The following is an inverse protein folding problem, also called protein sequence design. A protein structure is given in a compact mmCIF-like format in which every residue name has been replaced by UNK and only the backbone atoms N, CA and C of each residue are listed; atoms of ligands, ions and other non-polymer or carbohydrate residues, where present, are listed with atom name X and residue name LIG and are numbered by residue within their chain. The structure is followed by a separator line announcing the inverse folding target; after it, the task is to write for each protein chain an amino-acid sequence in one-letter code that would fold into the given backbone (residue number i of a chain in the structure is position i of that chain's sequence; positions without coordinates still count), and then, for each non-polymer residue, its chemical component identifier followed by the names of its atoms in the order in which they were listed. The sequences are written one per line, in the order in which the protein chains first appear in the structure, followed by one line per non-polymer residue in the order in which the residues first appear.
data_IF_613674348994
#
_entry.id   IF_613674348994
#
_cell.length_a   1.000
_cell.length_b   1.000
_cell.length_c   1.000
_cell.angle_alpha   90.00
_cell.angle_beta   90.00
_cell.angle_gamma   90.00
#
_symmetry.space_group_name_H-M   'P 1'
#
loop_
_entity.id
_entity.type
_entity.pdbx_description
1 polymer ?
#
# COMPACT_ATOMS: atom_id res chain seq x y z
N UNK A 1 5.83 4.04 -13.93
CA UNK A 1 6.11 2.72 -14.16
C UNK A 1 7.49 2.36 -14.46
N UNK A 2 7.90 2.72 -15.47
CA UNK A 2 9.33 2.02 -15.78
C UNK A 2 10.46 2.62 -15.03
N UNK A 3 10.06 3.96 -14.33
CA UNK A 3 11.36 4.40 -13.44
C UNK A 3 10.98 3.22 -11.99
N UNK A 4 10.26 2.22 -11.53
CA UNK A 4 9.74 1.31 -10.13
C UNK A 4 10.21 0.19 -10.99
N UNK A 5 10.08 0.09 -12.84
CA UNK A 5 10.69 -1.38 -13.15
C UNK A 5 12.42 -1.44 -12.68
N UNK A 6 12.91 -0.17 -13.13
CA UNK A 6 14.21 0.42 -13.87
C UNK A 6 14.94 0.11 -12.36
N UNK A 7 14.32 0.65 -11.51
CA UNK A 7 14.82 0.81 -9.46
C UNK A 7 15.45 -0.44 -9.01
N UNK A 8 16.71 -0.12 -8.18
CA UNK A 8 17.00 -1.26 -7.40
C UNK A 8 16.41 -1.31 -5.79
N UNK A 9 14.94 -1.73 -6.50
CA UNK A 9 14.20 -1.89 -5.01
C UNK A 9 14.95 -2.61 -4.28
N UNK A 10 15.67 -3.99 -4.16
CA UNK A 10 16.19 -4.76 -3.43
C UNK A 10 17.12 -3.57 -1.87
N UNK A 11 17.55 -2.63 -3.02
CA UNK A 11 18.49 -1.64 -1.87
C UNK A 11 17.52 -0.48 -0.70
N UNK A 12 16.38 -1.01 -0.72
CA UNK A 12 14.61 0.00 0.04
C UNK A 12 14.55 -1.27 1.02
N UNK A 13 14.42 -0.30 2.19
CA UNK A 13 13.69 -0.68 3.58
C UNK A 13 12.20 -0.68 3.64
N UNK A 14 12.04 0.21 3.14
CA UNK A 14 10.25 0.89 3.09
C UNK A 14 10.37 1.25 1.48
N UNK A 15 8.81 0.55 0.69
CA UNK A 15 8.44 0.77 -0.46
C UNK A 15 7.31 1.29 -0.57
N UNK A 16 7.04 2.09 -0.81
CA UNK A 16 5.31 3.14 -0.39
C UNK A 16 4.86 3.14 -1.64
N UNK A 17 3.89 3.09 -2.44
CA UNK A 17 3.11 3.30 -3.93
C UNK A 17 1.89 3.88 -3.01
N UNK A 18 1.86 5.77 -2.60
CA UNK A 18 0.16 6.15 -2.37
C UNK A 18 -0.50 6.63 -4.16
N UNK A 19 -1.30 5.61 -4.14
CA UNK A 19 -1.83 5.69 -5.72
C UNK A 19 -3.07 5.14 -5.57
N UNK A 20 -3.64 4.89 -6.60
CA UNK A 20 -5.27 4.32 -7.05
C UNK A 20 -4.31 2.55 -7.11
N UNK A 21 -5.04 1.65 -6.84
CA UNK A 21 -6.02 0.00 -6.47
C UNK A 21 -6.35 -0.03 -7.85
N UNK A 22 -6.30 -0.87 -9.17
CA UNK A 22 -7.09 -1.15 -10.14
C UNK A 22 -7.58 -2.48 -9.82
N UNK A 23 -9.28 -3.19 -10.60
CA UNK A 23 -9.54 -4.28 -10.18
C UNK A 23 -9.72 -4.47 -11.42
N UNK A 24 -9.91 -5.90 -12.10
CA UNK A 24 -9.69 -6.18 -13.47
C UNK A 24 -11.37 -6.03 -14.15
N UNK A 25 -11.19 -5.31 -15.28
CA UNK A 25 -12.56 -4.94 -15.69
C UNK A 25 -12.82 -3.28 -15.67
N UNK A 26 -12.07 -2.68 -14.78
CA UNK A 26 -12.24 -1.43 -14.41
C UNK A 26 -11.92 -0.39 -15.45
N UNK A 27 -10.38 -0.91 -16.22
CA UNK A 27 -10.39 0.02 -17.59
C UNK A 27 -10.67 -0.99 -18.21
N UNK A 28 -10.82 -0.71 -19.97
CA UNK A 28 -10.50 -1.35 -21.09
C UNK A 28 -9.38 -2.08 -21.17
N UNK A 29 -9.32 -3.38 -21.36
CA UNK A 29 -7.76 -4.45 -21.39
C UNK A 29 -7.09 -4.47 -20.22
N UNK A 30 -7.78 -3.62 -19.11
CA UNK A 30 -7.55 -4.22 -17.78
C UNK A 30 -8.12 -5.82 -17.24
N UNK A 31 -6.82 -6.78 -17.47
CA UNK A 31 -7.07 -8.56 -17.21
C UNK A 31 -7.02 -8.77 -15.71
N UNK A 32 -6.05 -7.96 -15.18
CA UNK A 32 -5.26 -8.23 -13.95
C UNK A 32 -5.38 -7.41 -13.05
N UNK A 33 -5.13 -7.25 -11.94
CA UNK A 33 -5.02 -6.27 -10.49
C UNK A 33 -3.61 -5.38 -10.73
N UNK A 34 -3.72 -3.59 -10.61
CA UNK A 34 -3.29 -3.26 -11.37
C UNK A 34 -2.65 -2.29 -10.14
N UNK A 35 -1.56 -1.30 -10.11
CA UNK A 35 -1.22 -0.14 -9.17
C UNK A 35 -1.35 1.00 -10.69
N UNK A 36 -2.64 2.44 -9.99
CA UNK A 36 -2.18 3.17 -11.29
C UNK A 36 -1.07 4.12 -11.16
N UNK A 37 -0.08 4.51 -11.51
CA UNK A 37 1.19 4.86 -11.58
C UNK A 37 0.84 6.37 -12.40
N UNK A 38 2.07 7.27 -12.93
CA UNK A 38 1.64 8.34 -14.04
C UNK A 38 1.54 7.95 -15.80
N UNK A 39 0.54 8.26 -15.57
CA UNK A 39 0.32 8.16 -16.87
C UNK A 39 1.27 8.99 -18.22
N UNK A 40 1.38 7.99 -19.32
CA UNK A 40 2.50 7.57 -19.97
C UNK A 40 2.21 9.23 -20.77
N UNK A 41 1.04 9.65 -20.93
CA UNK A 41 0.79 11.05 -22.04
C UNK A 41 1.96 12.33 -21.25
N UNK A 42 2.29 12.22 -19.72
CA UNK A 42 2.46 13.52 -19.56
C UNK A 42 3.97 12.90 -18.80
N UNK A 43 4.15 11.69 -19.19
CA UNK A 43 6.03 10.87 -18.59
C UNK A 43 6.57 10.36 -19.99
N UNK A 44 6.51 11.33 -20.96
CA UNK A 44 7.52 10.62 -21.93
C UNK A 44 8.03 9.73 -21.99
N UNK A 45 7.24 8.14 -21.25
CA UNK A 45 7.66 7.16 -21.36
C UNK A 45 6.87 6.17 -22.06
N UNK A 46 7.29 6.09 -23.32
CA UNK A 46 6.52 5.64 -24.47
C UNK A 46 6.09 3.74 -24.38
N UNK A 47 7.14 3.41 -23.67
CA UNK A 47 7.37 1.53 -23.37
C UNK A 47 6.37 1.26 -22.42
N UNK A 48 5.97 2.11 -21.57
CA UNK A 48 4.94 1.80 -20.76
C UNK A 48 3.76 2.26 -20.47
N UNK A 49 2.83 1.89 -19.98
CA UNK A 49 1.15 2.24 -20.22
C UNK A 49 0.42 2.97 -18.57
N UNK A 50 1.84 2.86 -17.45
CA UNK A 50 1.25 3.64 -16.41
C UNK A 50 0.50 2.87 -15.53
N UNK A 51 0.37 1.40 -15.85
CA UNK A 51 -0.30 0.21 -14.62
C UNK A 51 1.27 -0.56 -14.86
N UNK A 52 1.31 -0.76 -13.02
CA UNK A 52 2.08 -1.83 -12.53
C UNK A 52 1.05 -2.61 -12.32
N UNK A 53 1.07 -3.66 -12.94
CA UNK A 53 0.27 -4.59 -13.04
C UNK A 53 1.16 -5.89 -12.42
N UNK A 54 -0.28 -6.70 -11.72
CA UNK A 54 0.62 -8.36 -10.81
C UNK A 54 1.61 -8.92 -11.37
N UNK A 55 2.10 -9.49 -12.93
CA UNK A 55 2.56 -9.55 -13.35
C UNK A 55 3.89 -9.18 -13.57
N UNK A 56 4.12 -8.18 -13.22
CA UNK A 56 5.12 -6.78 -13.74
C UNK A 56 5.41 -6.36 -12.05
N UNK A 57 4.52 -6.80 -10.73
CA UNK A 57 5.23 -6.64 -9.54
C UNK A 57 5.85 -8.11 -9.07
N UNK A 58 4.93 -9.29 -9.58
CA UNK A 58 5.78 -10.54 -9.38
C UNK A 58 7.37 -10.59 -10.12
N UNK A 59 7.57 -9.56 -11.23
CA UNK A 59 9.26 -9.79 -11.69
C UNK A 59 9.86 -8.96 -10.78
N UNK A 60 9.60 -7.56 -10.07
CA UNK A 60 10.12 -6.93 -8.93
C UNK A 60 11.14 -7.49 -7.93
N UNK A 61 12.13 -7.56 -7.94
CA UNK A 61 12.82 -7.78 -6.99
C UNK A 61 13.07 -6.63 -5.66
N UNK A 62 12.57 -7.38 -4.74
CA UNK A 62 12.73 -6.49 -3.26
C UNK A 62 13.47 -7.27 -2.38
N UNK A 63 13.72 -6.62 -1.29
CA UNK A 63 14.20 -6.98 0.17
C UNK A 63 13.49 -6.13 1.09
N UNK A 64 12.51 -5.72 0.94
CA UNK A 64 11.94 -4.46 1.49
C UNK A 64 11.44 -5.53 3.29
N UNK A 65 11.30 -4.54 4.10
CA UNK A 65 10.89 -4.99 5.24
C UNK A 65 9.11 -4.54 5.14
N UNK A 66 9.30 -3.52 4.27
CA UNK A 66 7.45 -2.83 4.39
C UNK A 66 7.46 -2.67 3.06
N UNK A 67 6.59 -2.87 2.64
CA UNK A 67 5.80 -2.32 1.31
C UNK A 67 4.49 -1.63 1.78
N UNK A 68 4.27 -0.97 1.35
CA UNK A 68 2.72 0.20 1.94
C UNK A 68 2.46 0.80 0.53
N UNK A 69 1.10 -0.34 0.84
CA UNK A 69 -0.08 0.56 -0.59
C UNK A 69 -1.19 0.77 0.00
N UNK A 70 -1.06 2.79 0.05
CA UNK A 70 -2.13 2.94 0.13
C UNK A 70 -3.47 3.38 -0.91
N UNK A 71 -3.67 2.31 -1.29
CA UNK A 71 -4.49 2.65 -2.89
C UNK A 71 -6.06 2.09 -2.06
N UNK A 72 -6.54 3.01 -2.18
CA UNK A 72 -7.30 2.41 -1.87
C UNK A 72 -8.65 2.71 -3.44
N UNK A 73 -9.20 1.78 -3.86
CA UNK A 73 -10.10 1.21 -4.82
C UNK A 73 -11.75 2.48 -4.10
N UNK A 74 -11.44 3.37 -4.29
CA UNK A 74 -12.81 4.15 -4.50
C UNK A 74 -14.22 4.26 -5.17
N UNK A 75 -14.50 3.03 -5.85
CA UNK A 75 -15.70 2.60 -6.09
C UNK A 75 -16.57 1.41 -7.33
N UNK A 76 -17.00 0.46 -6.01
CA UNK A 76 -17.88 0.23 -6.82
C UNK A 76 -18.61 -0.99 -5.12
N UNK A 77 -19.83 -1.13 -5.42
CA UNK A 77 -20.54 -2.22 -4.68
C UNK A 77 -20.49 -3.69 -4.35
N UNK A 78 -19.62 -4.39 -4.98
CA UNK A 78 -19.80 -5.46 -4.99
C UNK A 78 -18.83 -6.27 -4.98
N UNK A 79 -18.20 -6.69 -3.68
CA UNK A 79 -17.69 -7.39 -2.84
C UNK A 79 -15.81 -7.88 -3.34
N UNK A 80 -15.70 -7.55 -4.52
CA UNK A 80 -14.69 -7.93 -5.48
C UNK A 80 -13.57 -7.77 -5.39
N UNK A 81 -13.52 -6.02 -4.74
CA UNK A 81 -12.44 -4.96 -4.08
C UNK A 81 -11.70 -5.43 -3.29
N UNK A 82 -11.72 -5.71 -2.33
CA UNK A 82 -10.90 -6.42 -1.30
C UNK A 82 -9.58 -7.59 -2.01
N UNK A 83 -10.20 -8.13 -3.11
CA UNK A 83 -8.85 -9.36 -3.77
C UNK A 83 -8.56 -8.46 -4.46
N UNK A 84 -8.80 -7.62 -5.22
CA UNK A 84 -7.59 -6.67 -6.03
C UNK A 84 -6.30 -6.16 -5.46
N UNK A 85 -6.66 -5.50 -4.07
CA UNK A 85 -5.11 -5.35 -3.21
C UNK A 85 -4.93 -6.08 -2.72
N UNK A 86 -5.47 -7.70 -2.60
CA UNK A 86 -5.00 -8.89 -2.07
C UNK A 86 -4.00 -9.25 -2.96
N UNK A 87 -4.49 -9.42 -4.57
CA UNK A 87 -3.76 -9.54 -5.75
C UNK A 87 -2.54 -9.11 -5.94
N UNK A 88 -2.24 -7.76 -6.21
CA UNK A 88 -1.27 -7.19 -5.87
C UNK A 88 -0.37 -7.34 -4.47
N UNK A 89 -0.93 -7.12 -3.48
CA UNK A 89 -0.14 -7.22 -2.34
C UNK A 89 0.55 -8.51 -2.50
N UNK A 90 0.08 -9.85 -3.03
CA UNK A 90 0.52 -11.25 -2.98
C UNK A 90 1.90 -11.20 -3.77
N UNK A 91 1.78 -10.29 -5.42
CA UNK A 91 2.80 -10.17 -5.93
C UNK A 91 3.84 -9.47 -4.97
N UNK A 92 3.65 -8.53 -4.35
CA UNK A 92 4.67 -8.07 -3.46
C UNK A 92 5.41 -8.82 -2.68
N UNK A 93 4.55 -9.46 -2.05
CA UNK A 93 5.33 -10.59 -1.11
C UNK A 93 6.20 -11.60 -1.60
N UNK A 94 6.00 -12.22 -2.92
CA UNK A 94 6.48 -12.68 -3.71
C UNK A 94 7.35 -12.00 -4.21
N UNK A 95 7.96 -11.12 -4.37
CA UNK A 95 8.76 -10.28 -5.38
C UNK A 95 9.61 -10.05 -3.89
N UNK A 96 9.52 -10.57 -3.01
CA UNK A 96 10.73 -10.29 -1.29
C UNK A 96 10.18 -9.00 -0.76
N UNK A 97 8.42 -8.94 -0.55
CA UNK A 97 8.42 -8.05 0.56
C UNK A 97 8.54 -9.10 2.01
N UNK A 98 8.67 -8.69 3.21
CA UNK A 98 8.58 -9.15 4.40
C UNK A 98 7.01 -8.88 4.58
N UNK A 99 6.81 -7.69 4.81
CA UNK A 99 5.73 -7.44 5.45
C UNK A 99 4.76 -5.99 4.50
N UNK A 100 3.42 -5.85 4.48
CA UNK A 100 2.51 -5.43 3.57
C UNK A 100 1.88 -4.44 5.08
N UNK A 101 1.43 -2.89 4.88
CA UNK A 101 0.68 -2.33 5.34
C UNK A 101 -0.29 -1.93 4.15
N UNK A 102 -1.70 -2.63 4.01
CA UNK A 102 -2.24 -2.41 2.88
C UNK A 102 -3.52 -1.46 3.48
N UNK A 103 -4.23 -0.58 2.58
CA UNK A 103 -5.42 -0.13 2.95
C UNK A 103 -6.72 -1.09 2.30
N UNK A 104 -7.54 -1.24 3.11
CA UNK A 104 -8.36 -2.30 1.88
C UNK A 104 -10.12 -1.19 1.70
N UNK A 105 -9.93 -0.30 1.86
CA UNK A 105 -10.97 0.65 1.42
C UNK A 105 -10.48 2.14 1.40
N UNK A 106 -11.36 2.95 0.90
CA UNK A 106 -11.18 4.38 1.26
C UNK A 106 -10.68 4.79 2.43
N UNK A 107 -9.72 5.43 2.51
CA UNK A 107 -9.18 6.40 3.74
C UNK A 107 -8.91 7.89 4.04
N UNK A 108 -9.81 8.45 4.83
CA UNK A 108 -9.49 9.69 4.74
C UNK A 108 -7.96 9.98 4.87
N UNK A 109 -7.56 11.10 3.67
CA UNK A 109 -6.03 11.67 3.52
C UNK A 109 -5.25 12.21 4.82
N UNK A 110 -5.88 12.55 5.70
CA UNK A 110 -5.04 12.99 6.72
C UNK A 110 -4.88 11.61 8.27
N UNK A 111 -5.77 11.37 8.17
CA UNK A 111 -5.57 9.82 9.10
C UNK A 111 -4.95 8.57 8.43
N UNK A 112 -5.04 8.41 7.00
CA UNK A 112 -4.11 7.56 6.33
C UNK A 112 -2.49 8.36 6.60
N UNK A 113 -1.88 9.95 6.54
CA UNK A 113 -0.90 10.24 6.81
C UNK A 113 -0.76 10.04 8.04
N UNK A 114 -1.52 10.19 8.84
CA UNK A 114 -1.21 10.38 10.62
C UNK A 114 -0.73 8.80 10.96
N UNK A 115 -1.47 7.83 10.65
CA UNK A 115 -1.32 6.48 10.85
C UNK A 115 -0.55 5.79 10.27
N UNK A 116 -0.04 6.12 9.07
CA UNK A 116 1.31 5.35 8.41
C UNK A 116 2.46 5.71 8.69
N UNK A 117 2.70 7.24 8.85
CA UNK A 117 3.54 8.28 9.28
C UNK A 117 3.93 7.36 11.01
N UNK A 118 2.94 7.41 11.73
CA UNK A 118 2.76 7.31 13.12
C UNK A 118 3.87 5.97 13.23
N UNK A 119 3.56 4.53 12.90
CA UNK A 119 3.57 3.33 12.64
C UNK A 119 5.32 3.59 12.27
N UNK A 120 5.82 4.44 11.55
CA UNK A 120 7.05 4.54 11.04
C UNK A 120 7.52 4.92 12.64
N UNK A 121 7.64 6.44 12.85
CA UNK A 121 7.81 7.36 14.25
C UNK A 121 8.23 6.58 15.09
N UNK A 122 7.42 5.16 15.55
CA UNK A 122 7.25 4.48 16.69
C UNK A 122 8.02 3.48 16.47
N UNK A 123 8.76 3.04 15.18
CA UNK A 123 9.66 1.87 14.87
C UNK A 123 10.76 2.73 15.13
N UNK A 124 11.23 3.61 14.56
CA UNK A 124 12.67 4.73 14.83
C UNK A 124 12.93 5.28 16.12
N UNK A 125 11.69 5.09 16.95
CA UNK A 125 11.86 5.78 17.93
C UNK A 125 11.93 4.38 19.19
N UNK A 126 11.78 3.53 19.31
CA UNK A 126 12.39 1.97 19.43
C UNK A 126 12.35 0.60 18.10
N UNK A 127 13.86 0.74 18.00
CA UNK A 127 13.59 -0.52 17.21
C UNK A 127 13.49 -1.84 17.44
N UNK A 128 12.84 -2.13 19.00
CA UNK A 128 12.60 -3.62 19.31
C UNK A 128 10.99 -3.52 18.93
N UNK A 129 10.45 -2.24 18.57
CA UNK A 129 8.99 -2.47 18.41
C UNK A 129 8.63 -3.27 17.46
N UNK A 130 7.26 -4.47 17.40
CA UNK A 130 7.16 -5.13 16.51
C UNK A 130 6.35 -4.46 15.28
N UNK A 131 6.27 -4.80 14.02
CA UNK A 131 5.71 -3.99 12.89
C UNK A 131 3.86 -4.34 13.51
N UNK A 132 3.25 -4.82 14.31
CA UNK A 132 1.91 -5.18 14.64
C UNK A 132 1.88 -4.36 15.93
N UNK A 133 2.33 -4.35 16.80
CA UNK A 133 2.52 -3.64 17.74
C UNK A 133 2.73 -1.53 17.45
N UNK A 134 3.71 -1.53 16.77
CA UNK A 134 3.88 -0.16 15.92
C UNK A 134 2.45 0.06 15.48
N UNK A 135 1.87 -0.79 14.44
CA UNK A 135 0.73 -0.24 13.91
C UNK A 135 -0.85 -0.09 15.15
N UNK A 136 -0.68 -1.04 16.00
CA UNK A 136 -1.95 -1.30 17.09
C UNK A 136 -1.23 0.03 17.74
N UNK A 137 -0.43 0.61 18.59
CA UNK A 137 -0.42 1.77 18.59
C UNK A 137 -0.08 2.92 18.48
N UNK A 138 0.04 3.53 16.90
CA UNK A 138 -0.15 4.14 15.35
C UNK A 138 -1.73 4.19 15.78
N UNK A 139 -2.40 3.62 15.67
CA UNK A 139 -4.41 2.94 15.66
C UNK A 139 -4.37 4.07 16.96
N UNK A 140 -4.20 3.31 18.28
CA UNK A 140 -4.66 3.98 19.58
C UNK A 140 -4.55 5.60 19.61
N UNK A 141 -3.23 5.56 19.09
CA UNK A 141 -2.74 7.33 18.86
C UNK A 141 -3.53 8.28 18.52
N UNK A 142 -4.23 8.13 16.71
CA UNK A 142 -5.25 8.10 16.07
C UNK A 142 -6.38 8.42 16.95
N UNK A 143 -6.91 7.61 17.12
CA UNK A 143 -8.26 7.99 18.24
C UNK A 143 -8.02 8.40 19.33
N UNK A 144 -7.13 8.62 20.07
CA UNK A 144 -6.93 9.68 20.90
C UNK A 144 -6.48 11.06 20.21
N UNK A 145 -6.58 11.06 19.31
CA UNK A 145 -6.15 12.82 18.57
C UNK A 145 -7.54 13.66 18.17
N UNK A 146 -7.37 15.01 18.48
CA UNK A 146 -7.52 15.74 17.95
C UNK A 146 -9.23 16.45 17.97
N UNK A 147 -9.68 17.44 17.58
CA UNK A 147 -11.08 18.10 17.34
C UNK A 147 -11.95 16.48 16.15
N UNK A 148 -11.49 15.96 15.38
CA UNK A 148 -12.48 14.88 14.55
C UNK A 148 -12.33 14.05 15.53
N UNK A 149 -13.27 13.00 15.12
CA UNK A 149 -13.54 11.58 15.67
C UNK A 149 -12.85 10.82 15.62
N UNK A 150 -11.60 10.71 15.31
CA UNK A 150 -10.64 9.68 15.00
C UNK A 150 -11.41 8.64 15.61
N UNK A 151 -11.67 8.53 16.66
CA UNK A 151 -12.06 6.69 17.29
C UNK A 151 -13.20 6.05 15.95
N UNK A 152 -13.73 6.77 15.31
CA UNK A 152 -14.56 6.21 14.03
C UNK A 152 -13.80 5.49 13.44
N UNK A 153 -14.38 4.07 13.33
CA UNK A 153 -13.66 3.16 12.76
C UNK A 153 -12.94 3.41 11.37
N UNK A 154 -13.95 3.85 10.37
CA UNK A 154 -13.34 4.38 9.31
C UNK A 154 -12.05 5.07 9.20
N UNK A 155 -11.32 5.58 10.10
CA UNK A 155 -9.72 6.36 10.42
C UNK A 155 -9.31 5.72 10.46
N UNK A 156 -8.92 4.28 11.02
CA UNK A 156 -8.40 3.27 11.10
C UNK A 156 -8.43 1.92 10.70
N UNK A 157 -9.27 1.24 11.00
CA UNK A 157 -10.33 0.04 10.23
C UNK A 157 -9.49 -0.42 8.90
N UNK A 158 -9.97 0.75 8.15
CA UNK A 158 -9.02 -0.01 6.75
C UNK A 158 -7.76 -0.56 6.97
N UNK A 159 -6.75 -0.26 7.51
CA UNK A 159 -5.52 -0.18 7.66
C UNK A 159 -5.45 -2.10 8.12
N UNK A 160 -4.64 -2.67 7.33
CA UNK A 160 -4.23 -4.42 7.78
C UNK A 160 -2.61 -4.60 7.45
N UNK A 161 -2.27 -4.91 8.38
CA UNK A 161 -1.02 -5.56 7.82
C UNK A 161 -0.76 -7.13 7.81
N UNK A 162 -0.19 -7.16 6.76
CA UNK A 162 -0.29 -8.38 5.71
C UNK A 162 1.53 -9.46 6.02
N UNK A 163 1.75 -10.45 6.28
CA UNK A 163 3.57 -10.85 6.53
C UNK A 163 3.91 -10.95 8.15
N UNK A 164 5.23 -10.82 7.62
CA UNK A 164 5.67 -10.64 9.13
C UNK A 164 5.70 -9.67 9.98
N UNK A 165 4.89 -9.73 10.92
CA UNK A 165 4.42 -8.82 11.75
C UNK A 165 5.38 -8.57 13.22
N UNK A 166 6.86 -9.40 13.03
CA UNK A 166 7.12 -9.78 14.26
C UNK A 166 8.53 -8.53 14.20
N UNK A 167 8.93 -8.33 13.44
CA UNK A 167 10.15 -7.21 12.91
C UNK A 167 10.01 -6.14 12.42
#
# INVERSE_FOLDING_TARGET
EGNVKRSRLAGYRVVAFATHGLVPGELVGLDQPALALANPLYSNDKENDGLLTLEEVLGLRLDAEWVVLSACNTGSSDGLQGEAVSGVGRGFVFGGARSLLVSDCAVETVSARLLTTGVFKLQMEDAGLTRAEALRRSMLKLMSQGEIDYAHPAFWAPFTLVGDGYR
#
